data_IF_972179150285
#
_entry.id   IF_972179150285
#
_cell.length_a   1.000
_cell.length_b   1.000
_cell.length_c   1.000
_cell.angle_alpha   90.00
_cell.angle_beta   90.00
_cell.angle_gamma   90.00
#
_symmetry.space_group_name_H-M   'P 1'
#
loop_
_entity.id
_entity.type
_entity.pdbx_description
1 polymer ?
#
# COMPACT_ATOMS: atom_id res chain seq x y z
N UNK A 1 10.65 5.02 7.03
CA UNK A 1 9.79 5.39 5.54
C UNK A 1 10.08 4.53 4.13
N UNK A 2 10.71 3.32 4.59
CA UNK A 2 10.75 2.58 3.33
C UNK A 2 9.25 2.24 2.96
N UNK A 3 8.88 2.09 4.23
CA UNK A 3 7.08 1.32 3.28
C UNK A 3 6.77 2.45 2.90
N UNK A 4 6.57 3.67 3.22
CA UNK A 4 5.59 4.24 2.01
C UNK A 4 6.31 4.78 0.80
N UNK A 5 7.83 4.22 0.71
CA UNK A 5 8.56 4.43 -0.66
C UNK A 5 8.15 3.62 -1.41
N UNK A 6 7.76 1.98 -0.79
CA UNK A 6 7.56 0.77 -1.53
C UNK A 6 6.11 0.70 -1.71
N UNK A 7 4.97 1.52 -1.18
CA UNK A 7 3.59 1.49 -1.28
C UNK A 7 3.87 2.65 -2.68
N UNK A 8 4.07 3.91 -2.70
CA UNK A 8 4.04 4.80 -3.46
C UNK A 8 4.64 3.64 -4.99
N UNK A 9 5.54 2.73 -5.08
CA UNK A 9 6.05 1.93 -6.01
C UNK A 9 4.73 1.15 -6.61
N UNK A 10 4.43 0.12 -5.68
CA UNK A 10 3.37 -0.81 -5.80
C UNK A 10 1.90 0.09 -6.62
N UNK A 11 2.27 1.40 -5.93
CA UNK A 11 1.14 1.84 -6.39
C UNK A 11 1.29 2.82 -7.87
N UNK A 12 2.09 2.60 -8.45
CA UNK A 12 2.51 3.36 -9.61
C UNK A 12 2.93 4.61 -9.71
N UNK A 13 2.82 4.90 -8.08
CA UNK A 13 3.42 6.61 -8.11
C UNK A 13 4.75 6.66 -7.93
N UNK A 14 5.93 6.25 -8.08
CA UNK A 14 6.87 6.06 -8.19
C UNK A 14 7.63 6.24 -6.48
N UNK A 15 8.67 5.17 -6.21
CA UNK A 15 9.43 5.81 -4.97
C UNK A 15 10.25 6.81 -4.84
N UNK A 16 10.78 6.99 -6.17
CA UNK A 16 11.40 8.59 -6.02
C UNK A 16 10.84 9.75 -5.88
N UNK A 17 9.06 9.43 -5.67
CA UNK A 17 8.43 10.86 -5.38
C UNK A 17 8.50 11.30 -3.68
N UNK A 18 9.14 10.04 -3.56
CA UNK A 18 9.17 10.48 -1.70
C UNK A 18 10.79 10.99 -1.83
N UNK A 19 10.65 12.27 -1.01
CA UNK A 19 12.75 12.50 -0.81
C UNK A 19 11.81 12.93 1.11
N UNK A 20 13.23 11.97 1.45
CA UNK A 20 13.63 12.55 3.03
C UNK A 20 14.76 12.12 3.50
N UNK A 21 15.21 13.19 4.11
CA UNK A 21 16.93 13.07 4.36
C UNK A 21 16.59 14.54 5.98
N UNK A 22 17.32 13.52 6.82
CA UNK A 22 17.56 14.10 7.90
C UNK A 22 19.05 15.11 7.94
N UNK A 23 19.04 16.33 7.75
CA UNK A 23 20.54 17.18 7.49
C UNK A 23 20.57 18.25 8.87
N UNK A 24 21.75 18.31 9.48
CA UNK A 24 21.70 19.24 10.39
C UNK A 24 21.74 20.68 10.11
N UNK A 25 21.67 21.80 10.57
CA UNK A 25 21.76 23.21 10.80
C UNK A 25 23.11 23.56 10.32
N UNK A 26 24.32 22.41 10.97
CA UNK A 26 25.47 22.58 10.54
C UNK A 26 26.13 22.58 9.41
N UNK A 27 25.01 21.56 8.37
CA UNK A 27 26.10 20.54 7.39
C UNK A 27 25.26 21.30 6.11
N UNK A 28 26.02 22.90 5.53
CA UNK A 28 25.63 23.61 4.79
C UNK A 28 25.21 22.79 3.20
N UNK A 29 26.65 22.82 2.59
CA UNK A 29 27.39 22.07 2.08
C UNK A 29 26.31 20.58 1.59
N UNK A 30 25.97 19.82 2.63
CA UNK A 30 25.17 19.02 2.46
C UNK A 30 23.55 19.04 2.04
N UNK A 31 23.34 20.33 2.93
CA UNK A 31 21.96 20.38 2.94
C UNK A 31 21.91 20.93 0.96
N UNK A 32 22.66 21.64 0.31
CA UNK A 32 22.81 22.53 -0.21
C UNK A 32 22.92 20.76 -2.16
N UNK A 33 23.19 20.35 -1.44
CA UNK A 33 23.90 18.84 -2.36
C UNK A 33 22.13 18.14 -2.40
N UNK A 34 21.35 17.90 -1.21
CA UNK A 34 20.30 17.28 -1.07
C UNK A 34 19.51 17.68 -2.29
N UNK A 35 19.24 19.39 -1.98
CA UNK A 35 18.04 20.27 -2.07
C UNK A 35 18.31 20.24 -3.92
N UNK A 36 19.35 20.36 -4.61
CA UNK A 36 19.50 19.98 -5.77
C UNK A 36 19.98 18.84 -6.60
N UNK A 37 19.92 17.51 -5.72
CA UNK A 37 19.21 16.50 -6.31
C UNK A 37 17.73 15.93 -6.13
N UNK A 38 17.07 16.83 -4.87
CA UNK A 38 15.55 16.81 -5.01
C UNK A 38 15.03 17.55 -5.70
N UNK A 39 15.73 18.81 -6.28
CA UNK A 39 14.83 19.38 -7.59
C UNK A 39 15.08 19.14 -8.82
N UNK A 40 16.18 18.02 -9.11
CA UNK A 40 16.79 17.53 -10.22
C UNK A 40 15.10 16.33 -10.75
N UNK A 41 15.46 15.56 -9.47
CA UNK A 41 14.38 14.49 -9.62
C UNK A 41 12.83 14.87 -9.89
N UNK A 42 12.61 15.60 -9.35
CA UNK A 42 11.15 16.38 -9.04
C UNK A 42 11.26 17.19 -10.90
N UNK A 43 12.53 17.72 -11.10
CA UNK A 43 12.56 18.04 -12.82
C UNK A 43 12.21 16.83 -13.82
N UNK A 44 13.17 15.75 -13.69
CA UNK A 44 13.18 14.46 -14.39
C UNK A 44 11.20 13.77 -13.98
N UNK A 45 10.99 13.57 -13.11
CA UNK A 45 9.86 12.86 -12.63
C UNK A 45 8.40 13.82 -13.01
N UNK A 46 8.69 15.08 -13.53
CA UNK A 46 7.91 16.23 -13.91
C UNK A 46 6.01 16.32 -13.05
N UNK A 47 5.33 16.98 -13.31
CA UNK A 47 4.03 16.96 -12.92
C UNK A 47 3.37 15.62 -13.05
N UNK A 48 2.61 15.31 -11.42
CA UNK A 48 1.94 14.01 -11.16
C UNK A 48 0.15 14.49 -11.49
N UNK A 49 0.05 12.93 -12.24
CA UNK A 49 -1.57 13.39 -13.13
C UNK A 49 -2.05 12.63 -11.77
N UNK A 50 -2.75 13.59 -11.04
CA UNK A 50 -3.78 13.38 -9.73
C UNK A 50 -5.04 12.68 -10.19
N UNK A 51 -5.85 12.99 -11.25
CA UNK A 51 -6.96 12.45 -11.66
C UNK A 51 -6.54 11.04 -12.35
N UNK A 52 -5.53 10.58 -13.10
CA UNK A 52 -4.89 9.24 -13.38
C UNK A 52 -5.22 8.48 -12.05
N UNK A 53 -4.42 8.85 -10.82
CA UNK A 53 -3.79 8.10 -9.91
C UNK A 53 -5.02 8.19 -8.69
N UNK A 54 -5.85 8.80 -8.91
CA UNK A 54 -6.58 9.20 -7.72
C UNK A 54 -7.04 8.13 -6.62
N UNK A 55 -7.80 6.49 -7.49
CA UNK A 55 -8.26 5.63 -7.02
C UNK A 55 -6.56 4.83 -5.84
N UNK A 56 -5.55 4.79 -6.91
CA UNK A 56 -4.24 4.72 -6.03
C UNK A 56 -4.11 5.47 -4.98
N UNK A 57 -4.20 6.26 -5.23
CA UNK A 57 -3.77 7.84 -3.78
C UNK A 57 -4.93 7.22 -2.47
N UNK A 58 -6.18 7.33 -3.18
CA UNK A 58 -7.11 6.69 -2.03
C UNK A 58 -6.84 5.48 -1.06
N UNK A 59 -6.80 4.10 -2.29
CA UNK A 59 -6.19 3.45 -1.52
C UNK A 59 -4.65 3.29 -0.71
N UNK A 60 -4.10 4.05 -1.36
CA UNK A 60 -2.72 4.42 -0.50
C UNK A 60 -2.65 4.94 1.35
N UNK A 61 -4.03 5.89 0.66
CA UNK A 61 -4.63 6.17 2.16
C UNK A 61 -4.82 5.69 3.03
N UNK A 62 -6.05 4.54 2.57
CA UNK A 62 -6.78 3.71 3.43
C UNK A 62 -6.01 2.87 4.10
N UNK A 63 -4.65 2.56 2.88
CA UNK A 63 -4.08 1.50 3.51
C UNK A 63 -3.31 1.85 4.81
N UNK A 64 -2.82 3.33 4.52
CA UNK A 64 -1.51 3.48 5.68
C UNK A 64 -2.42 3.82 6.94
N UNK A 65 -3.76 4.41 6.90
CA UNK A 65 -4.90 4.57 7.93
C UNK A 65 -4.67 3.25 9.01
N UNK A 66 -4.50 2.09 7.76
CA UNK A 66 -5.32 0.50 8.83
C UNK A 66 -4.66 0.38 9.76
N UNK A 67 -5.19 -0.51 10.97
CA UNK A 67 -5.17 -0.58 11.90
C UNK A 67 -3.89 -1.66 11.78
N UNK A 68 -3.87 -2.43 10.68
CA UNK A 68 -3.08 -3.89 10.82
C UNK A 68 -1.66 -3.24 10.60
N UNK A 69 -1.21 -2.39 9.65
CA UNK A 69 0.16 -1.67 9.01
C UNK A 69 0.45 -0.78 10.59
N UNK A 70 -0.43 -0.17 10.84
CA UNK A 70 0.13 1.09 12.14
C UNK A 70 0.49 -0.08 13.24
N UNK A 71 0.00 -1.30 13.23
CA UNK A 71 0.36 -1.86 14.59
C UNK A 71 1.86 -2.38 13.94
N UNK A 72 2.06 -3.21 12.96
CA UNK A 72 3.26 -4.16 12.84
C UNK A 72 4.43 -2.99 12.62
N UNK A 73 4.12 -1.15 12.34
CA UNK A 73 4.85 -0.27 11.86
C UNK A 73 5.26 -0.16 13.45
N UNK A 74 4.34 0.18 14.60
CA UNK A 74 4.61 0.40 16.00
C UNK A 74 5.14 -1.12 16.50
N UNK A 75 5.38 -2.30 16.38
CA UNK A 75 5.99 -3.33 16.91
C UNK A 75 7.19 -3.39 16.47
N UNK A 76 7.76 -3.20 15.44
CA UNK A 76 8.91 -2.93 14.87
C UNK A 76 10.18 -2.85 15.55
N UNK A 77 10.59 -1.77 16.17
CA UNK A 77 11.52 -1.60 16.96
C UNK A 77 11.62 -2.51 18.47
N UNK A 78 10.62 -2.38 18.93
CA UNK A 78 10.22 -3.52 20.18
C UNK A 78 10.73 -4.58 19.61
N UNK A 79 9.92 -5.64 18.52
CA UNK A 79 10.37 -7.31 18.30
C UNK A 79 12.11 -7.27 17.94
N UNK A 80 12.91 -6.35 16.94
CA UNK A 80 14.16 -6.13 16.63
C UNK A 80 15.08 -5.56 17.50
N UNK A 81 14.71 -5.12 18.22
CA UNK A 81 15.30 -4.82 18.93
C UNK A 81 15.55 -5.41 20.53
N UNK A 82 14.32 -5.81 21.25
CA UNK A 82 14.18 -6.53 22.50
C UNK A 82 13.50 -7.65 22.35
N UNK A 83 13.15 -8.12 21.46
CA UNK A 83 12.49 -9.48 21.24
C UNK A 83 11.30 -9.28 20.81
N UNK A 84 10.42 -10.41 20.72
CA UNK A 84 8.74 -11.14 20.70
C UNK A 84 8.65 -11.32 21.82
N UNK A 85 6.83 -11.46 22.31
CA UNK A 85 6.37 -11.89 23.29
C UNK A 85 7.41 -13.28 24.17
N UNK A 86 7.97 -13.81 23.17
CA UNK A 86 9.10 -15.08 23.57
C UNK A 86 10.51 -14.80 23.67
N UNK A 87 10.58 -13.14 23.53
CA UNK A 87 12.03 -13.07 24.02
C UNK A 87 12.72 -13.00 22.91
N UNK A 88 12.63 -13.39 21.72
CA UNK A 88 13.09 -14.12 20.57
C UNK A 88 13.24 -12.68 19.59
N UNK A 89 14.71 -12.49 19.44
CA UNK A 89 15.01 -11.49 18.58
C UNK A 89 14.67 -11.33 17.51
N UNK A 90 14.22 -11.08 16.12
CA UNK A 90 14.14 -11.14 14.59
C UNK A 90 14.97 -10.73 13.95
N UNK A 91 15.34 -11.07 12.88
CA UNK A 91 16.38 -10.03 12.11
C UNK A 91 15.66 -8.99 11.22
N UNK A 92 16.16 -7.66 10.87
CA UNK A 92 15.31 -6.92 10.70
C UNK A 92 14.79 -7.26 9.13
N UNK A 93 15.23 -7.43 8.10
CA UNK A 93 15.10 -8.21 6.76
C UNK A 93 13.89 -9.29 6.57
N UNK A 94 13.89 -10.11 7.76
CA UNK A 94 12.33 -10.99 7.95
C UNK A 94 11.37 -10.30 8.39
N UNK A 95 11.72 -9.07 9.25
CA UNK A 95 10.07 -8.57 9.76
C UNK A 95 9.90 -7.92 8.77
N UNK A 96 10.86 -7.18 8.33
CA UNK A 96 10.39 -6.07 6.77
C UNK A 96 9.90 -7.06 5.83
N UNK A 97 10.30 -8.20 5.33
CA UNK A 97 9.41 -9.21 4.12
C UNK A 97 8.20 -9.27 4.44
N UNK A 98 7.77 -9.29 5.94
CA UNK A 98 6.45 -10.03 6.37
C UNK A 98 5.58 -8.43 6.19
N UNK A 99 6.06 -7.38 6.69
CA UNK A 99 5.47 -5.84 6.97
C UNK A 99 5.02 -5.73 5.36
N UNK A 100 6.15 -5.91 4.48
CA UNK A 100 6.15 -5.62 2.84
C UNK A 100 5.08 -6.49 2.43
N UNK A 101 4.83 -7.51 2.88
CA UNK A 101 3.89 -8.39 2.81
C UNK A 101 2.27 -8.19 2.91
N UNK A 102 2.01 -7.50 4.12
CA UNK A 102 1.33 -7.25 4.95
C UNK A 102 0.42 -5.72 4.32
N UNK A 103 1.71 -4.79 3.61
CA UNK A 103 1.14 -3.68 3.10
C UNK A 103 0.66 -3.88 1.81
N UNK A 104 1.18 -4.97 0.73
CA UNK A 104 0.86 -5.15 -0.49
C UNK A 104 -0.54 -5.70 -0.43
N UNK A 105 -0.81 -6.36 0.54
CA UNK A 105 -2.12 -7.45 0.42
C UNK A 105 -3.09 -6.26 1.19
N UNK A 106 -2.87 -4.84 2.28
CA UNK A 106 -4.08 -4.30 2.63
C UNK A 106 -4.04 -3.16 1.63
N UNK A 107 -3.38 -2.99 0.60
CA UNK A 107 -3.39 -2.22 -0.70
C UNK A 107 -4.26 -3.18 -1.38
N UNK A 108 -4.02 -4.12 -1.72
CA UNK A 108 -4.56 -4.95 -2.55
C UNK A 108 -6.57 -5.03 -2.52
N UNK A 109 -6.69 -5.13 -1.16
CA UNK A 109 -8.02 -4.74 -0.48
C UNK A 109 -8.36 -3.64 -0.50
N UNK A 110 -8.15 -2.76 -0.45
CA UNK A 110 -8.57 -1.24 -0.69
C UNK A 110 -8.60 -1.34 -2.20
N UNK A 111 -7.77 -1.44 -2.79
CA UNK A 111 -7.80 -1.29 -4.31
C UNK A 111 -9.28 -1.82 -5.02
N UNK A 112 -9.77 -3.10 -4.50
CA UNK A 112 -10.70 -4.07 -4.86
C UNK A 112 -12.02 -3.31 -4.14
N UNK A 113 -11.80 -2.84 -3.06
CA UNK A 113 -13.07 -2.20 -2.68
C UNK A 113 -13.75 -1.16 -3.24
N UNK A 114 -12.51 -0.11 -3.42
CA UNK A 114 -12.67 0.98 -4.32
C UNK A 114 -13.42 0.72 -5.66
N UNK A 115 -12.87 -0.12 -6.14
CA UNK A 115 -13.65 -0.87 -7.43
C UNK A 115 -14.59 -1.47 -7.21
N UNK A 116 -15.35 -2.26 -6.27
CA UNK A 116 -16.85 -2.26 -6.16
C UNK A 116 -17.50 -1.11 -5.75
N UNK A 117 -16.90 -0.38 -5.00
CA UNK A 117 -17.67 0.89 -4.42
C UNK A 117 -17.79 1.97 -6.26
N UNK A 118 -17.11 1.55 -7.08
CA UNK A 118 -17.44 2.43 -8.50
C UNK A 118 -18.09 1.51 -9.51
N UNK A 119 -18.90 0.55 -8.91
CA UNK A 119 -19.55 -0.29 -9.75
C UNK A 119 -19.08 -1.58 -10.19
N UNK A 120 -17.82 -2.22 -10.25
CA UNK A 120 -16.92 -3.21 -10.67
C UNK A 120 -17.84 -4.64 -9.48
N UNK A 121 -18.68 -5.33 -9.93
CA UNK A 121 -19.21 -5.94 -8.85
C UNK A 121 -18.75 -7.36 -9.16
N UNK A 122 -18.26 -8.00 -9.98
CA UNK A 122 -17.54 -9.31 -10.54
C UNK A 122 -15.92 -9.42 -10.41
N UNK A 123 -15.59 -10.15 -10.18
CA UNK A 123 -13.72 -10.63 -10.46
C UNK A 123 -13.36 -9.89 -11.44
N UNK A 124 -13.81 -10.35 -12.90
CA UNK A 124 -13.40 -10.13 -13.94
C UNK A 124 -13.41 -8.42 -14.56
N UNK A 125 -14.39 -8.15 -13.68
CA UNK A 125 -14.85 -6.33 -14.13
C UNK A 125 -13.53 -5.44 -12.99
N UNK A 126 -13.29 -6.44 -11.74
CA UNK A 126 -12.49 -5.61 -10.74
C UNK A 126 -11.10 -5.76 -11.55
N UNK A 127 -10.68 -7.11 -12.11
CA UNK A 127 -9.33 -7.20 -12.39
C UNK A 127 -9.08 -6.32 -13.15
N UNK A 128 -10.17 -6.23 -14.44
CA UNK A 128 -10.07 -4.87 -15.89
C UNK A 128 -10.03 -3.78 -15.55
N UNK A 129 -10.48 -3.22 -14.05
CA UNK A 129 -10.55 -1.85 -13.33
C UNK A 129 -8.97 -1.67 -12.65
N UNK A 130 -8.43 -2.49 -12.14
CA UNK A 130 -7.47 -2.34 -11.32
C UNK A 130 -5.89 -3.00 -11.91
N UNK A 131 -6.04 -4.03 -12.66
CA UNK A 131 -4.98 -4.60 -13.12
C UNK A 131 -4.48 -5.40 -12.49
N UNK A 132 -4.89 -5.83 -11.24
CA UNK A 132 -4.85 -7.19 -10.64
C UNK A 132 -5.14 -8.63 -11.27
N UNK A 133 -4.55 -9.67 -10.80
CA UNK A 133 -4.91 -11.25 -11.11
C UNK A 133 -5.99 -11.16 -11.00
N UNK A 134 -6.84 -12.34 -11.11
CA UNK A 134 -8.33 -12.91 -11.07
C UNK A 134 -7.80 -13.75 -9.59
N UNK A 135 -7.00 -14.44 -9.81
CA UNK A 135 -6.95 -15.49 -8.60
C UNK A 135 -6.29 -14.98 -7.33
N UNK A 136 -5.50 -13.46 -7.24
CA UNK A 136 -5.30 -12.81 -6.26
C UNK A 136 -6.94 -11.86 -5.78
N UNK A 137 -7.28 -11.39 -6.91
CA UNK A 137 -8.90 -10.80 -6.32
C UNK A 137 -9.77 -12.27 -5.71
N UNK A 138 -9.67 -12.80 -6.09
CA UNK A 138 -10.71 -14.08 -5.61
C UNK A 138 -9.96 -14.56 -4.44
N UNK A 139 -8.63 -14.69 -4.25
CA UNK A 139 -8.61 -14.87 -3.23
C UNK A 139 -8.65 -13.68 -1.54
N UNK A 140 -8.35 -12.41 -1.94
CA UNK A 140 -8.76 -11.21 -1.19
C UNK A 140 -9.88 -11.31 -1.12
N UNK A 141 -11.15 -11.32 -2.05
CA UNK A 141 -12.10 -11.14 -2.37
C UNK A 141 -13.25 -12.32 -0.57
N UNK A 142 -12.62 -13.39 -0.45
CA UNK A 142 -13.37 -14.15 0.44
C UNK A 142 -12.67 -13.96 1.94
N UNK A 143 -11.27 -13.25 1.80
CA UNK A 143 -11.06 -12.58 3.14
C UNK A 143 -11.89 -11.52 3.69
N UNK A 144 -12.04 -10.53 2.56
CA UNK A 144 -12.74 -9.55 2.79
C UNK A 144 -14.36 -9.57 3.50
N UNK A 145 -14.96 -10.70 2.70
CA UNK A 145 -16.23 -11.20 3.18
C UNK A 145 -16.25 -11.44 4.61
N UNK A 146 -15.07 -12.45 4.86
CA UNK A 146 -15.17 -12.90 6.69
C UNK A 146 -14.63 -11.86 7.47
N UNK A 147 -13.98 -10.60 7.08
CA UNK A 147 -13.89 -9.49 7.74
C UNK A 147 -15.36 -8.42 7.42
N UNK A 148 -16.46 -8.72 6.98
CA UNK A 148 -17.52 -8.12 6.95
C UNK A 148 -16.99 -6.96 5.95
N UNK A 149 -15.91 -6.31 5.05
CA UNK A 149 -15.28 -5.03 4.43
C UNK A 149 -16.25 -5.42 2.67
N UNK A 150 -16.83 -6.66 2.34
CA UNK A 150 -17.79 -6.80 1.20
C UNK A 150 -18.36 -8.21 1.75
N UNK A 151 -19.92 -8.21 0.57
CA UNK A 151 -20.34 -8.92 0.93
C UNK A 151 -21.10 -9.95 -1.11
N UNK A 152 -21.26 -10.88 -0.56
CA UNK A 152 -22.08 -12.00 -1.79
C UNK A 152 -23.09 -11.45 -1.74
N UNK A 153 -23.43 -11.06 -2.55
CA UNK A 153 -24.67 -10.57 -3.27
C UNK A 153 -25.22 -11.95 -4.14
N UNK A 154 -25.25 -12.55 -4.89
CA UNK A 154 -25.54 -13.40 -5.53
C UNK A 154 -24.86 -13.95 -6.62
N UNK A 155 -25.51 -14.77 -7.27
CA UNK A 155 -25.08 -15.09 -9.22
C UNK A 155 -25.61 -14.18 -10.31
N UNK A 156 -24.87 -13.83 -11.12
CA UNK A 156 -25.13 -13.05 -12.19
C UNK A 156 -24.27 -13.49 -13.49
N UNK A 157 -24.95 -14.19 -14.72
CA UNK A 157 -24.64 -15.20 -15.02
C UNK A 157 -23.65 -16.47 -15.51
N UNK A 158 -24.04 -16.79 -14.20
CA UNK A 158 -22.43 -17.37 -13.13
C UNK A 158 -21.05 -17.09 -12.73
N UNK A 159 -21.47 -15.86 -12.71
CA UNK A 159 -20.28 -15.21 -11.76
C UNK A 159 -20.98 -14.89 -10.62
N UNK A 160 -19.97 -14.66 -9.41
CA UNK A 160 -19.93 -14.29 -8.40
C UNK A 160 -20.47 -12.69 -8.27
N UNK A 161 -21.09 -12.03 -7.67
CA UNK A 161 -21.11 -10.63 -7.33
C UNK A 161 -21.23 -10.31 -6.15
N UNK A 162 -20.31 -8.88 -6.23
CA UNK A 162 -20.16 -8.57 -4.78
C UNK A 162 -20.37 -6.79 -4.53
N UNK A 163 -20.91 -6.57 -3.33
CA UNK A 163 -21.11 -5.52 -2.25
C UNK A 163 -20.22 -5.08 -1.56
N UNK A 164 -19.97 -3.37 -1.66
CA UNK A 164 -18.83 -3.01 -1.35
C UNK A 164 -20.13 -2.42 0.54
N UNK A 165 -19.68 -2.80 1.66
CA UNK A 165 -19.96 -2.34 3.02
C UNK A 165 -19.73 -1.56 3.74
#
# INVERSE_FOLDING_TARGET
MLLTRKLLEIAGIGKERLHFEWVSSAEAQRFAEIAENVVNSVKTQGKLDVPALEMQLTASEMTLDGETLRWLVGKEVQITTHGDVYGRKWEVDAYESILHDALEREYHKNLIYLAIRQGHTNVRQISKAIGLDIHRISYLLADMEATSMVEFTGMDNSKPVFSAL
#
